data_IF_656197725799
#
_entry.id   IF_656197725799
#
_cell.length_a   1.000
_cell.length_b   1.000
_cell.length_c   1.000
_cell.angle_alpha   90.00
_cell.angle_beta   90.00
_cell.angle_gamma   90.00
#
_symmetry.space_group_name_H-M   'P 1'
#
loop_
_entity.id
_entity.type
_entity.pdbx_description
1 polymer ?
#
# COMPACT_ATOMS: atom_id res chain seq x y z
N UNK A 1 -24.04 24.18 -1.38
CA UNK A 1 -23.03 23.74 -2.10
C UNK A 1 -21.87 23.03 -1.55
N UNK A 2 -22.07 21.75 -1.34
CA UNK A 2 -21.12 21.23 -0.62
C UNK A 2 -19.62 21.38 -1.56
N UNK A 3 -19.11 22.10 -0.99
CA UNK A 3 -17.67 22.68 -1.90
C UNK A 3 -16.93 21.18 -2.12
N UNK A 4 -16.60 20.40 -2.86
CA UNK A 4 -15.66 19.46 -3.09
C UNK A 4 -14.10 19.77 -2.61
N UNK A 5 -14.06 19.72 -1.28
CA UNK A 5 -12.35 19.93 -0.98
C UNK A 5 -11.80 19.11 -1.41
N UNK A 6 -11.00 19.19 -2.04
CA UNK A 6 -9.91 18.08 -2.97
C UNK A 6 -9.10 17.52 -1.64
N UNK A 7 -9.97 16.40 -1.74
CA UNK A 7 -9.12 15.42 -0.83
C UNK A 7 -7.97 14.93 -1.59
N UNK A 8 -6.57 15.30 -1.04
CA UNK A 8 -5.49 15.11 -1.18
C UNK A 8 -4.73 13.94 -1.37
N UNK A 9 -5.44 12.86 -1.55
CA UNK A 9 -4.90 11.39 -1.42
C UNK A 9 -3.51 11.62 -0.70
N UNK A 10 -2.84 10.67 -0.11
CA UNK A 10 -1.22 11.33 0.08
C UNK A 10 -0.58 10.02 -1.24
N UNK A 11 -0.20 10.63 -2.01
CA UNK A 11 0.62 10.08 -3.03
C UNK A 11 1.18 8.72 -3.08
N UNK A 12 1.29 7.74 -3.43
CA UNK A 12 1.71 6.45 -2.72
C UNK A 12 3.02 6.27 -3.04
N UNK A 13 3.95 5.99 -1.96
CA UNK A 13 5.56 6.71 -2.06
C UNK A 13 6.21 8.30 -2.17
N UNK A 14 5.50 9.11 -1.99
CA UNK A 14 5.75 10.23 -1.30
C UNK A 14 6.63 10.51 0.08
N UNK A 15 5.48 10.27 0.43
CA UNK A 15 5.63 10.04 2.10
C UNK A 15 6.35 9.32 2.89
N UNK A 16 7.38 9.46 3.75
CA UNK A 16 7.96 8.08 4.67
C UNK A 16 6.87 7.45 5.38
N UNK A 17 7.43 5.96 5.58
CA UNK A 17 6.02 5.37 6.16
C UNK A 17 5.77 5.27 7.54
N UNK A 18 6.89 5.57 8.14
CA UNK A 18 7.02 6.50 9.75
C UNK A 18 5.44 7.68 9.99
N UNK A 19 5.75 8.51 8.81
CA UNK A 19 4.63 9.66 8.91
C UNK A 19 3.47 9.11 8.48
N UNK A 20 3.33 7.82 7.28
CA UNK A 20 2.20 7.62 6.86
C UNK A 20 1.52 6.66 7.86
N UNK A 21 1.91 5.69 8.64
CA UNK A 21 1.70 5.13 9.81
C UNK A 21 0.97 5.64 10.64
N UNK A 22 2.15 6.69 11.37
CA UNK A 22 0.94 7.84 12.39
C UNK A 22 0.19 8.63 11.53
N UNK A 23 0.04 8.83 10.28
CA UNK A 23 -1.13 9.65 9.80
C UNK A 23 -1.16 10.84 10.02
N UNK A 24 0.78 11.29 9.73
CA UNK A 24 0.74 12.64 9.94
C UNK A 24 1.30 13.15 8.58
N UNK A 25 1.42 14.13 7.90
CA UNK A 25 1.87 14.76 6.80
C UNK A 25 3.58 14.58 6.95
N UNK A 26 4.01 14.38 5.67
CA UNK A 26 5.39 14.40 5.83
C UNK A 26 5.76 15.21 5.29
N UNK A 27 6.74 15.89 6.17
CA UNK A 27 7.87 17.21 5.44
C UNK A 27 8.68 16.78 4.54
N UNK A 28 9.10 15.48 3.66
CA UNK A 28 9.82 14.98 3.23
C UNK A 28 11.43 15.44 2.53
N UNK A 29 11.84 15.82 3.90
CA UNK A 29 12.96 16.22 4.12
C UNK A 29 14.08 15.06 3.47
N UNK A 30 15.02 15.31 2.71
CA UNK A 30 16.14 14.35 2.38
C UNK A 30 17.35 14.69 3.93
N UNK A 31 18.13 13.63 4.12
CA UNK A 31 17.83 12.05 3.76
C UNK A 31 17.01 11.76 4.66
N UNK A 32 16.34 12.44 5.92
CA UNK A 32 15.31 11.43 6.44
C UNK A 32 14.42 13.14 6.59
N UNK A 33 12.88 12.28 7.15
CA UNK A 33 12.03 13.80 7.69
C UNK A 33 12.17 14.18 8.58
N UNK A 34 12.07 15.55 8.69
CA UNK A 34 12.18 16.01 10.04
C UNK A 34 11.20 15.94 11.02
N UNK A 35 10.15 15.36 11.01
CA UNK A 35 9.13 14.92 12.01
C UNK A 35 9.94 13.28 12.65
N UNK A 36 10.45 12.16 11.81
CA UNK A 36 11.19 11.24 12.33
C UNK A 36 12.45 11.74 12.64
N UNK A 37 13.51 12.35 12.51
CA UNK A 37 14.33 13.31 13.33
C UNK A 37 13.92 13.69 14.97
N UNK A 38 12.77 14.68 14.59
CA UNK A 38 12.24 14.82 15.96
C UNK A 38 12.10 13.91 17.19
N UNK A 39 11.23 12.99 16.51
CA UNK A 39 10.51 11.60 17.17
C UNK A 39 11.90 11.28 17.69
N UNK A 40 12.79 11.03 17.10
CA UNK A 40 13.68 9.78 17.27
C UNK A 40 13.94 8.64 16.87
N UNK A 41 12.99 8.72 15.81
CA UNK A 41 12.68 7.23 15.23
C UNK A 41 13.44 7.16 13.70
N UNK A 42 13.53 5.72 13.10
CA UNK A 42 14.42 5.79 12.25
C UNK A 42 13.46 5.78 11.20
N UNK A 43 13.85 6.88 10.20
CA UNK A 43 13.26 7.14 9.15
C UNK A 43 13.64 6.17 8.03
N UNK A 44 12.37 5.40 7.44
CA UNK A 44 12.58 4.06 6.22
C UNK A 44 13.09 4.93 4.99
N UNK A 45 12.61 6.44 4.75
CA UNK A 45 12.80 6.75 3.45
C UNK A 45 12.21 7.41 3.25
N UNK A 46 12.54 7.63 1.37
CA UNK A 46 11.25 7.93 0.42
C UNK A 46 11.61 7.21 -0.42
N UNK A 47 10.14 6.55 -1.27
CA UNK A 47 10.13 5.45 -2.34
C UNK A 47 8.68 4.62 -2.32
N UNK A 48 8.95 4.37 -3.90
CA UNK A 48 7.20 3.08 -3.38
C UNK A 48 7.93 1.75 -3.33
N UNK A 49 6.73 1.47 -2.09
CA UNK A 49 7.14 -0.01 -1.40
C UNK A 49 5.88 -0.70 -2.44
N UNK A 50 6.78 -1.76 -3.02
CA UNK A 50 5.78 -2.42 -3.54
C UNK A 50 5.38 -3.68 -2.43
N UNK A 51 4.22 -3.56 -2.69
CA UNK A 51 2.96 -4.42 -1.91
C UNK A 51 2.74 -5.56 -2.93
N UNK A 52 4.03 -7.12 -2.14
CA UNK A 52 3.55 -8.18 -3.38
C UNK A 52 2.39 -8.95 -2.52
N UNK A 53 1.48 -8.96 -3.85
CA UNK A 53 0.08 -10.10 -2.77
C UNK A 53 0.76 -11.85 -2.61
N UNK A 54 -0.08 -12.13 -1.70
CA UNK A 54 0.15 -13.65 -1.31
C UNK A 54 -0.32 -14.28 -2.17
N UNK A 55 -1.06 -14.32 -3.29
CA UNK A 55 -1.68 -14.79 -4.47
C UNK A 55 -1.62 -14.09 -5.77
N UNK A 56 -2.42 -15.11 -6.47
CA UNK A 56 -2.43 -14.84 -8.06
C UNK A 56 -3.16 -12.99 -8.53
N UNK A 57 -3.92 -12.76 -7.46
CA UNK A 57 -4.68 -11.32 -7.13
C UNK A 57 -4.40 -10.86 -5.84
N UNK A 58 -4.63 -9.29 -5.99
CA UNK A 58 -4.93 -8.96 -4.75
C UNK A 58 -6.36 -8.81 -4.05
N UNK A 59 -7.00 -9.11 -5.02
CA UNK A 59 -8.78 -8.64 -4.65
C UNK A 59 -9.27 -9.58 -5.57
N UNK A 60 -10.51 -9.46 -5.22
CA UNK A 60 -11.65 -10.41 -6.28
C UNK A 60 -11.64 -12.17 -6.04
N UNK A 61 -12.12 -13.29 -6.58
CA UNK A 61 -12.84 -14.45 -6.68
C UNK A 61 -11.09 -15.54 -6.34
N UNK A 62 -10.21 -14.46 -7.34
CA UNK A 62 -8.66 -15.33 -7.05
C UNK A 62 -7.78 -14.45 -5.58
N UNK A 63 -7.99 -13.57 -5.19
CA UNK A 63 -7.54 -13.37 -3.99
C UNK A 63 -6.82 -14.14 -2.97
N UNK A 64 -5.35 -14.25 -2.66
CA UNK A 64 -5.34 -15.30 -1.48
C UNK A 64 -4.94 -17.01 -2.17
N UNK A 65 -5.62 -17.20 -3.87
CA UNK A 65 -5.33 -18.27 -4.18
C UNK A 65 -3.88 -18.23 -4.71
N UNK A 66 -3.30 -19.47 -4.58
CA UNK A 66 -2.14 -19.77 -5.71
C UNK A 66 -2.46 -20.20 -6.99
N UNK A 67 -1.64 -20.36 -7.83
CA UNK A 67 -1.48 -20.78 -9.21
C UNK A 67 -2.12 -22.43 -9.03
N UNK A 68 -2.03 -22.96 -8.34
CA UNK A 68 -2.45 -24.49 -8.36
C UNK A 68 -3.98 -24.35 -7.71
N UNK A 69 -4.02 -23.66 -7.01
CA UNK A 69 -5.29 -23.65 -6.66
C UNK A 69 -6.38 -23.05 -7.43
N UNK A 70 -5.99 -22.21 -8.63
CA UNK A 70 -6.83 -21.57 -9.47
C UNK A 70 -7.28 -22.24 -10.47
N UNK A 71 -6.24 -23.61 -10.89
CA UNK A 71 -6.71 -24.57 -12.05
C UNK A 71 -7.59 -25.55 -11.26
N UNK A 72 -7.54 -25.91 -10.10
CA UNK A 72 -8.29 -27.14 -9.40
C UNK A 72 -9.66 -26.14 -9.42
N UNK A 73 -10.27 -24.98 -9.26
CA UNK A 73 -11.21 -24.49 -9.29
C UNK A 73 -12.00 -24.69 -10.68
N UNK A 74 -11.03 -24.51 -11.98
CA UNK A 74 -11.58 -24.15 -13.59
C UNK A 74 -12.11 -25.58 -13.82
N UNK A 75 -11.46 -26.31 -13.17
CA UNK A 75 -12.06 -28.51 -13.63
C UNK A 75 -13.28 -28.44 -13.25
N UNK A 76 -13.71 -28.43 -11.75
CA UNK A 76 -15.04 -28.21 -11.18
C UNK A 76 -16.09 -27.21 -11.74
N UNK A 77 -15.73 -26.12 -12.22
CA UNK A 77 -17.07 -25.30 -12.82
C UNK A 77 -17.06 -25.37 -14.42
N UNK A 78 -16.41 -26.37 -15.31
CA UNK A 78 -16.80 -27.09 -16.42
C UNK A 78 -17.35 -27.89 -16.25
N UNK A 79 -17.09 -28.75 -15.32
CA UNK A 79 -18.03 -29.98 -15.15
C UNK A 79 -19.11 -30.19 -14.67
N UNK A 80 -19.51 -28.62 -14.30
CA UNK A 80 -20.94 -28.52 -13.52
C UNK A 80 -22.02 -27.98 -15.08
#
# INVERSE_FOLDING_TARGET
>A
PQTWHSATLPKPGLDCFECTKRRVRCDRTQPCCCKCRKKGIECSGFGVRHRFARGVASRGKWAGKTMQAIFDDDDDERHE
#
